data_IF_073903485670
#
_entry.id   IF_073903485670
#
_cell.length_a   1.000
_cell.length_b   1.000
_cell.length_c   1.000
_cell.angle_alpha   90.00
_cell.angle_beta   90.00
_cell.angle_gamma   90.00
#
_symmetry.space_group_name_H-M   'P 1'
#
loop_
_entity.id
_entity.type
_entity.pdbx_description
1 polymer ?
#
# COMPACT_ATOMS: atom_id res chain seq x y z
N UNK A 1 0.69 37.10 18.95
CA UNK A 1 0.62 35.76 19.31
C UNK A 1 0.60 35.58 20.48
N UNK A 2 -1.10 34.96 20.78
CA UNK A 2 -1.49 34.46 22.18
C UNK A 2 -1.26 33.58 22.76
N UNK A 3 -1.08 33.29 24.08
CA UNK A 3 -1.44 31.49 24.89
C UNK A 3 -2.52 31.15 24.07
N UNK A 4 -3.81 31.48 23.71
CA UNK A 4 -4.77 30.88 23.55
C UNK A 4 -4.60 29.65 22.41
N UNK A 5 -3.40 30.43 20.80
CA UNK A 5 -3.42 29.78 20.10
C UNK A 5 -2.59 28.29 20.05
N UNK A 6 -1.60 28.66 21.28
CA UNK A 6 -0.70 27.24 21.12
C UNK A 6 -1.90 26.23 22.15
N UNK A 7 -2.69 26.48 22.77
CA UNK A 7 -3.50 25.28 23.64
C UNK A 7 -4.38 24.41 22.81
N UNK A 8 -4.74 24.60 21.00
CA UNK A 8 -5.12 23.89 20.50
C UNK A 8 -4.34 22.47 19.71
N UNK A 9 -3.00 22.83 20.22
CA UNK A 9 -2.18 21.75 20.02
C UNK A 9 -2.06 20.30 20.47
N UNK A 10 -2.37 20.49 21.26
CA UNK A 10 -2.15 19.35 22.72
C UNK A 10 -3.61 18.45 22.40
N UNK A 11 -3.74 17.85 21.18
CA UNK A 11 -4.32 16.69 21.35
C UNK A 11 -3.73 15.69 21.69
N UNK A 12 -3.98 14.74 22.72
CA UNK A 12 -2.58 13.59 23.35
C UNK A 12 -3.40 12.49 22.26
N UNK A 13 -3.29 11.94 21.67
CA UNK A 13 -2.39 10.51 20.29
C UNK A 13 -2.35 9.64 21.20
N UNK A 14 -3.17 9.01 20.99
CA UNK A 14 -3.04 7.38 21.76
C UNK A 14 -2.36 6.90 20.79
N UNK A 15 -0.94 7.01 20.94
CA UNK A 15 -0.49 5.79 19.85
C UNK A 15 -0.18 4.53 20.03
N UNK A 16 -0.99 3.78 19.33
CA UNK A 16 -1.32 2.14 19.67
C UNK A 16 -0.58 2.09 18.33
N UNK A 17 -1.28 2.48 17.32
CA UNK A 17 -0.02 1.63 16.28
C UNK A 17 -0.05 3.37 15.35
N UNK A 18 0.74 3.52 14.34
CA UNK A 18 1.56 4.35 13.53
C UNK A 18 0.26 4.80 12.28
N UNK A 19 -0.37 3.79 11.99
CA UNK A 19 -1.16 4.05 10.51
C UNK A 19 -2.99 4.68 11.22
N UNK A 20 -3.29 3.98 12.15
CA UNK A 20 -4.66 4.31 12.49
C UNK A 20 -4.10 6.05 13.36
N UNK A 21 -3.08 6.06 13.81
CA UNK A 21 -2.51 7.20 14.47
C UNK A 21 -2.58 8.25 13.50
N UNK A 22 -2.25 8.36 12.48
CA UNK A 22 -1.83 9.32 11.25
C UNK A 22 -3.13 9.26 10.40
N UNK A 23 -3.73 8.53 10.19
CA UNK A 23 -5.59 8.90 9.86
C UNK A 23 -6.46 9.86 10.62
N UNK A 24 -5.80 9.87 12.07
CA UNK A 24 -6.41 10.18 13.20
C UNK A 24 -6.12 11.84 12.92
N UNK A 25 -4.51 12.35 13.23
CA UNK A 25 -3.88 13.33 12.35
C UNK A 25 -4.30 14.30 11.33
N UNK A 26 -4.36 12.99 10.33
CA UNK A 26 -5.15 13.16 8.73
C UNK A 26 -6.71 14.15 9.23
N UNK A 27 -7.53 13.56 9.61
CA UNK A 27 -8.72 14.36 9.79
C UNK A 27 -8.75 15.21 11.05
N UNK A 28 -8.24 15.13 11.84
CA UNK A 28 -8.23 16.11 13.01
C UNK A 28 -7.30 17.31 12.78
N UNK A 29 -6.30 17.29 12.31
CA UNK A 29 -5.37 18.85 12.30
C UNK A 29 -5.47 19.12 10.56
N UNK A 30 -5.64 18.07 9.65
CA UNK A 30 -5.80 18.65 7.82
C UNK A 30 -7.51 18.43 7.56
N UNK A 31 -8.45 18.13 8.06
CA UNK A 31 -9.64 17.74 7.42
C UNK A 31 -9.54 16.54 6.33
N UNK A 32 -8.67 15.86 6.38
CA UNK A 32 -8.18 14.94 5.62
C UNK A 32 -8.72 13.62 5.92
N UNK A 33 -10.19 13.31 5.85
CA UNK A 33 -10.33 11.60 5.62
C UNK A 33 -9.65 11.19 4.66
N UNK A 34 -8.45 10.06 4.93
CA UNK A 34 -7.69 9.52 4.27
C UNK A 34 -8.43 8.43 3.46
N UNK A 35 -9.63 7.59 4.51
CA UNK A 35 -10.44 6.58 3.56
C UNK A 35 -11.34 7.00 2.35
N UNK A 36 -12.24 7.99 2.54
CA UNK A 36 -13.00 8.23 2.23
C UNK A 36 -12.07 8.97 0.85
N UNK A 37 -11.16 10.19 0.60
CA UNK A 37 -10.29 10.46 -0.29
C UNK A 37 -10.13 9.36 -1.17
N UNK A 38 -9.28 8.19 -0.74
CA UNK A 38 -8.78 7.08 -1.25
C UNK A 38 -9.99 6.53 -2.27
N UNK A 39 -11.45 5.85 -1.55
CA UNK A 39 -12.42 5.57 -2.59
C UNK A 39 -12.98 6.49 -3.56
N UNK A 40 -12.80 8.16 -3.40
CA UNK A 40 -12.88 8.65 -4.64
C UNK A 40 -11.99 8.63 -5.94
N UNK A 41 -10.77 8.99 -5.37
CA UNK A 41 -9.67 8.37 -6.25
C UNK A 41 -9.65 6.88 -6.38
N UNK A 42 -10.23 5.54 -6.12
CA UNK A 42 -10.06 4.20 -6.78
C UNK A 42 -11.06 4.30 -7.89
N UNK A 43 -12.55 5.16 -7.41
CA UNK A 43 -13.43 5.34 -8.37
C UNK A 43 -13.27 6.13 -9.77
N UNK A 44 -12.52 6.73 -9.43
CA UNK A 44 -12.03 7.69 -10.69
C UNK A 44 -11.11 6.82 -11.74
N UNK A 45 -10.13 6.28 -10.95
CA UNK A 45 -9.35 5.45 -11.78
C UNK A 45 -9.73 3.89 -12.18
N UNK A 46 -10.61 3.77 -12.24
CA UNK A 46 -12.07 2.74 -11.90
C UNK A 46 -11.19 1.13 -11.84
N UNK A 47 -9.88 1.50 -10.36
CA UNK A 47 -9.93 0.33 -9.69
C UNK A 47 -10.87 -0.36 -8.99
N UNK A 48 -10.67 -1.73 -8.81
CA UNK A 48 -11.62 -2.48 -8.21
C UNK A 48 -11.64 -2.54 -7.30
N UNK A 49 -12.97 -2.50 -6.11
CA UNK A 49 -13.67 -2.31 -5.21
C UNK A 49 -14.45 -3.34 -4.77
N UNK A 50 -13.86 -3.94 -3.35
CA UNK A 50 -14.66 -4.55 -2.64
C UNK A 50 -16.43 -4.17 -2.47
N UNK A 51 -17.30 -4.98 -2.02
CA UNK A 51 -18.60 -4.76 -1.90
C UNK A 51 -18.95 -3.49 -0.67
N UNK A 52 -18.12 -3.97 0.30
CA UNK A 52 -17.88 -2.39 1.25
C UNK A 52 -18.03 -1.52 1.28
N UNK A 53 -16.78 -1.47 -0.05
CA UNK A 53 -16.20 -0.29 -0.16
C UNK A 53 -17.04 0.46 -1.59
N UNK A 54 -17.84 -0.10 -2.41
CA UNK A 54 -19.28 0.19 -2.59
C UNK A 54 -20.20 0.75 -2.17
N UNK A 55 -20.32 0.35 -1.10
CA UNK A 55 -21.31 0.94 -0.27
C UNK A 55 -21.21 2.10 0.54
N UNK A 56 -19.92 2.36 0.89
CA UNK A 56 -19.44 3.50 1.25
C UNK A 56 -19.38 4.76 0.42
N UNK A 57 -18.81 4.24 -1.00
CA UNK A 57 -18.70 5.28 -2.00
C UNK A 57 -20.41 6.08 -2.25
N UNK A 58 -21.08 5.61 -1.93
CA UNK A 58 -22.68 6.42 -1.86
C UNK A 58 -22.29 8.10 -1.26
N UNK A 59 -21.66 8.02 -0.12
CA UNK A 59 -21.82 9.67 0.51
C UNK A 59 -20.34 9.61 0.01
N UNK A 60 -19.59 9.34 -0.82
CA UNK A 60 -18.49 10.28 -1.69
C UNK A 60 -18.70 10.87 -2.81
N UNK A 61 -17.95 11.67 -3.24
CA UNK A 61 -18.20 12.36 -4.66
C UNK A 61 -17.49 11.04 -5.28
N UNK A 62 -18.13 11.14 -6.58
CA UNK A 62 -18.04 10.60 -7.89
C UNK A 62 -17.05 11.75 -9.11
N UNK A 63 -15.93 11.71 -9.19
CA UNK A 63 -15.42 12.41 -10.20
C UNK A 63 -15.35 11.42 -11.52
N UNK A 64 -15.44 11.46 -12.19
CA UNK A 64 -15.51 10.54 -13.84
C UNK A 64 -14.05 11.00 -14.51
N UNK A 65 -13.57 12.13 -14.24
CA UNK A 65 -12.29 12.29 -15.29
C UNK A 65 -11.10 12.81 -13.94
N UNK A 66 -10.32 13.14 -14.05
CA UNK A 66 -9.06 13.21 -13.14
C UNK A 66 -9.06 15.27 -12.90
N UNK A 67 -9.60 16.11 -13.96
CA UNK A 67 -9.58 17.27 -14.19
C UNK A 67 -10.59 17.61 -12.77
N UNK A 68 -12.01 16.99 -12.65
CA UNK A 68 -12.94 16.70 -12.10
C UNK A 68 -12.55 16.44 -10.44
N UNK A 69 -11.82 15.52 -10.26
CA UNK A 69 -10.79 14.80 -8.98
C UNK A 69 -10.37 15.72 -8.87
N UNK A 70 -8.82 16.51 -9.49
CA UNK A 70 -8.16 17.34 -9.26
C UNK A 70 -8.94 18.85 -8.04
N UNK A 71 -10.10 19.19 -9.45
CA UNK A 71 -10.50 20.34 -8.57
C UNK A 71 -11.60 19.93 -7.59
N UNK A 72 -11.66 18.82 -7.30
CA UNK A 72 -12.53 18.43 -5.84
C UNK A 72 -11.48 18.74 -4.84
N UNK A 73 -10.37 18.01 -4.94
CA UNK A 73 -9.26 17.76 -3.64
C UNK A 73 -8.65 19.65 -3.81
N UNK A 74 -8.90 20.44 -4.64
CA UNK A 74 -8.38 22.29 -5.20
C UNK A 74 -9.57 22.96 -3.87
N UNK A 75 -10.84 22.26 -4.59
CA UNK A 75 -11.46 22.58 -3.52
C UNK A 75 -11.86 22.54 -1.93
N UNK A 76 -11.11 21.34 -1.75
CA UNK A 76 -11.46 20.99 -0.56
C UNK A 76 -10.21 21.61 0.34
N UNK A 77 -8.82 22.39 -0.40
CA UNK A 77 -7.64 22.75 0.72
C UNK A 77 -7.58 24.35 0.09
N UNK A 78 -9.03 25.12 -0.31
CA UNK A 78 -9.01 26.43 -0.88
C UNK A 78 -8.56 27.52 0.38
N UNK A 79 -9.48 27.03 1.66
CA UNK A 79 -9.14 27.89 2.16
C UNK A 79 -8.16 27.69 3.47
N UNK A 80 -7.11 26.82 2.75
CA UNK A 80 -5.96 26.61 4.38
C UNK A 80 -4.97 27.87 3.90
N UNK A 81 -4.65 28.27 4.61
CA UNK A 81 -3.29 28.78 4.41
C UNK A 81 -1.94 27.96 3.93
N UNK A 82 -0.90 29.28 3.25
CA UNK A 82 0.42 28.47 2.38
C UNK A 82 0.82 27.74 3.88
N UNK A 83 0.82 28.08 5.35
CA UNK A 83 1.64 27.33 6.30
C UNK A 83 0.68 25.80 6.60
N UNK A 84 -0.61 25.87 6.49
CA UNK A 84 -1.81 24.80 6.86
C UNK A 84 -1.17 23.44 5.47
N UNK A 85 -1.33 24.53 4.42
CA UNK A 85 -1.16 23.75 3.02
C UNK A 85 0.38 22.76 2.74
N UNK A 86 1.80 23.73 3.57
CA UNK A 86 3.33 23.15 3.72
C UNK A 86 2.88 21.98 5.06
N UNK A 87 2.65 21.86 5.54
CA UNK A 87 2.78 21.23 6.71
C UNK A 87 1.43 19.89 6.79
N UNK A 88 0.79 20.25 5.70
CA UNK A 88 -0.01 19.11 5.48
C UNK A 88 0.38 18.16 4.27
N UNK A 89 1.16 18.80 3.28
CA UNK A 89 2.02 18.38 2.56
C UNK A 89 3.50 17.60 2.81
N UNK A 90 3.68 18.17 4.08
CA UNK A 90 4.70 16.95 5.16
C UNK A 90 4.01 15.84 5.55
N UNK A 91 2.61 16.34 5.69
CA UNK A 91 2.05 15.56 6.25
C UNK A 91 2.11 13.83 5.33
N UNK A 92 1.44 14.73 4.08
CA UNK A 92 1.45 13.42 2.99
C UNK A 92 2.67 12.56 2.85
N UNK A 93 3.77 13.81 2.63
CA UNK A 93 5.10 12.64 2.65
C UNK A 93 5.55 11.82 3.76
N UNK A 94 5.52 12.24 4.95
CA UNK A 94 5.19 10.99 5.78
C UNK A 94 4.31 10.17 5.35
N UNK A 95 3.16 9.68 4.57
CA UNK A 95 2.40 8.96 4.53
C UNK A 95 2.68 7.57 3.67
N UNK A 96 3.41 8.62 2.00
CA UNK A 96 3.82 8.08 1.63
C UNK A 96 5.46 7.63 1.79
N UNK A 97 6.13 7.97 2.54
CA UNK A 97 7.55 7.23 3.41
C UNK A 97 6.89 5.86 3.87
N UNK A 98 5.70 5.77 4.72
CA UNK A 98 5.08 4.46 5.48
C UNK A 98 4.77 3.64 4.47
N UNK A 99 4.67 3.44 3.29
CA UNK A 99 3.91 2.37 2.14
C UNK A 99 5.31 1.69 1.66
N UNK A 100 6.88 2.75 1.51
CA UNK A 100 7.73 2.46 0.77
C UNK A 100 8.12 0.93 1.34
N UNK A 101 8.72 0.54 2.17
CA UNK A 101 9.61 -0.03 3.07
C UNK A 101 8.80 -1.12 3.35
N UNK A 102 7.61 -1.41 3.19
CA UNK A 102 6.57 -2.72 2.97
C UNK A 102 7.76 -3.37 1.79
N UNK A 103 7.53 -2.43 0.70
CA UNK A 103 7.33 -3.34 -0.19
C UNK A 103 8.86 -3.45 -1.08
N UNK A 104 9.72 -2.82 -0.66
CA UNK A 104 10.95 -3.80 -0.55
C UNK A 104 11.81 -4.63 0.37
N UNK A 105 11.46 -4.68 1.58
CA UNK A 105 11.61 -6.07 2.36
C UNK A 105 10.56 -7.44 2.10
N UNK A 106 9.33 -6.96 1.49
CA UNK A 106 8.97 -8.13 0.46
C UNK A 106 9.22 -8.65 -0.73
N UNK A 107 9.87 -7.77 -1.39
CA UNK A 107 10.29 -8.14 -2.74
C UNK A 107 12.30 -9.01 -2.21
N UNK A 108 12.78 -8.20 -1.25
CA UNK A 108 14.35 -9.00 -0.92
C UNK A 108 13.78 -10.68 -0.51
N UNK A 109 12.55 -10.74 0.69
CA UNK A 109 12.24 -11.77 0.78
C UNK A 109 11.89 -12.71 -0.21
N UNK A 110 11.40 -12.38 -1.16
CA UNK A 110 10.88 -13.35 -2.38
C UNK A 110 11.95 -13.46 -2.86
N UNK A 111 13.01 -13.12 -3.67
CA UNK A 111 13.75 -12.88 -4.25
C UNK A 111 15.05 -13.91 -3.56
N UNK A 112 14.89 -13.82 -2.16
CA UNK A 112 15.87 -14.83 -1.51
C UNK A 112 15.10 -16.29 -1.38
N UNK A 113 13.91 -15.93 -1.21
CA UNK A 113 12.76 -17.46 -1.12
C UNK A 113 12.94 -18.18 -2.43
N UNK A 114 12.69 -17.36 -3.40
CA UNK A 114 12.90 -17.78 -5.07
C UNK A 114 14.33 -18.75 -5.22
N UNK A 115 15.69 -18.17 -4.90
CA UNK A 115 16.89 -18.46 -4.83
C UNK A 115 17.23 -19.32 -3.97
N UNK A 116 17.06 -19.35 -2.66
CA UNK A 116 17.00 -20.92 -2.45
C UNK A 116 15.98 -22.51 -2.91
N UNK A 117 14.90 -22.06 -3.50
CA UNK A 117 14.09 -23.05 -3.94
C UNK A 117 14.87 -23.05 -5.54
N UNK A 118 15.12 -22.43 -6.13
CA UNK A 118 16.16 -22.42 -7.40
C UNK A 118 17.43 -23.75 -7.40
N UNK A 119 18.01 -23.03 -6.23
CA UNK A 119 19.52 -23.53 -5.88
C UNK A 119 19.18 -25.32 -5.17
N UNK A 120 18.27 -25.42 -4.38
CA UNK A 120 17.53 -26.67 -4.00
C UNK A 120 17.51 -28.05 -5.30
N UNK A 121 16.88 -27.61 -6.18
CA UNK A 121 16.48 -27.98 -7.66
C UNK A 121 17.33 -28.37 -7.91
N UNK A 122 18.23 -27.92 -8.35
CA UNK A 122 19.49 -27.83 -9.22
C UNK A 122 20.43 -28.98 -8.94
N UNK A 123 20.71 -28.33 -7.36
CA UNK A 123 21.73 -29.38 -7.04
C UNK A 123 21.10 -30.66 -6.78
N UNK A 124 19.68 -31.31 -6.59
CA UNK A 124 18.68 -32.32 -6.38
C UNK A 124 17.90 -32.89 -7.73
N UNK A 125 18.24 -32.53 -8.88
CA UNK A 125 18.43 -32.65 -10.37
C UNK A 125 19.31 -33.42 -10.96
N UNK A 126 20.68 -33.47 -10.56
CA UNK A 126 21.77 -33.85 -11.04
C UNK A 126 21.81 -35.50 -10.61
N UNK A 127 21.49 -35.27 -8.92
CA UNK A 127 21.63 -37.05 -8.55
C UNK A 127 20.24 -37.54 -8.57
N UNK A 128 19.45 -37.19 -9.03
CA UNK A 128 18.02 -38.05 -9.83
C UNK A 128 18.24 -38.50 -10.88
N UNK A 129 19.10 -37.83 -11.49
CA UNK A 129 19.51 -38.32 -13.17
C UNK A 129 20.89 -39.56 -13.46
N UNK A 130 21.09 -40.23 -11.70
CA UNK A 130 22.59 -40.80 -11.76
C UNK A 130 22.24 -42.15 -11.01
N UNK A 131 20.75 -42.39 -10.23
CA UNK A 131 21.04 -43.28 -9.31
C UNK A 131 20.05 -44.47 -9.91
N UNK A 132 20.64 -45.62 -9.60
CA UNK A 132 19.80 -47.43 -9.42
C UNK A 132 18.55 -47.22 -9.03
N UNK A 133 17.99 -47.99 -10.16
CA UNK A 133 16.45 -48.36 -10.14
C UNK A 133 15.74 -48.45 -9.02
N UNK A 134 16.21 -49.31 -7.64
CA UNK A 134 15.50 -49.05 -6.67
C UNK A 134 15.63 -47.76 -5.65
N UNK A 135 16.46 -46.85 -6.08
CA UNK A 135 16.27 -45.60 -5.17
C UNK A 135 15.61 -44.57 -5.66
N UNK A 136 15.68 -44.77 -7.41
CA UNK A 136 14.77 -44.01 -8.28
C UNK A 136 13.27 -43.44 -7.66
N UNK A 137 12.60 -44.84 -7.91
CA UNK A 137 11.38 -44.94 -7.15
C UNK A 137 10.84 -44.37 -5.79
N UNK A 138 11.78 -44.32 -4.98
CA UNK A 138 11.75 -43.70 -3.54
C UNK A 138 11.71 -42.28 -3.49
N UNK A 139 12.82 -41.74 -4.41
CA UNK A 139 13.00 -40.37 -4.62
C UNK A 139 12.22 -39.67 -5.16
N UNK A 140 11.22 -40.15 -6.55
CA UNK A 140 10.26 -40.30 -7.33
C UNK A 140 9.13 -39.57 -6.52
N UNK A 141 8.55 -40.87 -5.38
CA UNK A 141 7.53 -40.28 -4.42
C UNK A 141 8.01 -39.13 -3.58
N UNK A 142 8.97 -39.22 -2.70
CA UNK A 142 9.35 -37.90 -2.30
C UNK A 142 9.17 -36.56 -2.97
N UNK A 143 9.63 -36.15 -4.27
CA UNK A 143 9.64 -35.60 -5.36
C UNK A 143 7.71 -35.53 -5.03
N UNK A 144 7.22 -36.29 -5.68
CA UNK A 144 5.59 -36.53 -6.51
C UNK A 144 4.96 -35.56 -4.97
N UNK A 145 5.19 -35.81 -3.55
CA UNK A 145 4.57 -35.27 -1.93
C UNK A 145 5.63 -33.98 -1.79
N UNK A 146 6.23 -33.75 -2.44
CA UNK A 146 7.31 -32.13 -1.74
C UNK A 146 7.34 -31.18 -2.80
N UNK A 147 6.96 -31.39 -3.71
CA UNK A 147 6.20 -30.72 -5.35
C UNK A 147 5.31 -30.22 -4.93
N UNK A 148 4.45 -30.55 -4.63
CA UNK A 148 2.61 -30.06 -4.39
C UNK A 148 2.71 -28.91 -3.42
N UNK A 149 3.52 -29.52 -2.31
CA UNK A 149 3.58 -28.57 -1.32
C UNK A 149 4.29 -27.41 -1.67
N UNK A 150 5.34 -27.12 -2.34
CA UNK A 150 6.43 -26.23 -2.81
C UNK A 150 5.72 -25.31 -3.88
N UNK A 151 4.63 -25.93 -4.75
CA UNK A 151 3.35 -25.16 -5.51
C UNK A 151 2.70 -24.73 -4.59
N UNK A 152 1.94 -25.17 -3.66
CA UNK A 152 0.82 -24.58 -3.02
C UNK A 152 1.48 -22.87 -1.81
N UNK A 153 3.34 -23.43 -1.84
CA UNK A 153 3.73 -22.66 -0.78
C UNK A 153 4.46 -21.43 -1.85
N UNK A 154 4.61 -21.66 -2.94
CA UNK A 154 4.76 -20.51 -3.64
C UNK A 154 3.27 -19.96 -4.07
N UNK A 155 2.20 -20.61 -4.76
CA UNK A 155 0.86 -19.74 -4.99
C UNK A 155 0.78 -19.16 -3.60
N UNK A 156 0.75 -19.56 -2.45
CA UNK A 156 0.42 -18.75 -1.37
C UNK A 156 1.06 -17.31 -0.92
N UNK A 157 2.28 -17.73 -1.29
CA UNK A 157 3.28 -16.23 -0.78
C UNK A 157 2.67 -15.34 -2.34
N UNK A 158 2.65 -15.82 -3.33
CA UNK A 158 1.79 -14.83 -4.91
C UNK A 158 0.47 -14.20 -3.81
N UNK A 159 -0.07 -14.89 -3.70
CA UNK A 159 -1.26 -14.50 -2.82
C UNK A 159 -1.08 -13.64 -1.74
N UNK A 160 -0.27 -13.76 -0.90
CA UNK A 160 -0.13 -13.40 0.21
C UNK A 160 0.72 -11.77 0.30
N UNK A 161 1.72 -11.85 -1.10
CA UNK A 161 2.57 -10.79 -1.39
C UNK A 161 2.38 -10.28 -2.41
N UNK A 162 2.30 -10.70 -3.18
CA UNK A 162 1.86 -9.82 -4.86
C UNK A 162 0.56 -9.42 -4.98
N UNK A 163 -0.70 -9.93 -4.29
CA UNK A 163 -1.90 -8.85 -4.01
C UNK A 163 -1.49 -7.84 -3.44
N UNK A 164 -0.79 -7.47 -2.00
CA UNK A 164 -1.07 -6.27 -1.44
C UNK A 164 0.05 -5.33 -1.78
N UNK A 165 1.00 -6.11 -3.23
CA UNK A 165 2.05 -5.26 -4.05
C UNK A 165 1.13 -4.42 -4.85
N UNK A 166 0.01 -4.81 -5.94
CA UNK A 166 -0.84 -4.27 -6.92
C UNK A 166 -1.38 -2.86 -5.95
N UNK A 167 -2.32 -3.32 -4.53
CA UNK A 167 -3.32 -2.45 -4.09
C UNK A 167 -2.13 -1.54 -3.54
N UNK A 168 -0.69 -1.51 -2.80
CA UNK A 168 -0.21 -0.51 -2.39
C UNK A 168 0.61 0.25 -3.71
N UNK A 169 0.56 -0.10 -5.06
CA UNK A 169 0.72 0.75 -5.83
C UNK A 169 -0.25 2.04 -5.44
N UNK A 170 -1.61 1.45 -6.00
CA UNK A 170 -3.11 2.41 -6.14
C UNK A 170 -3.12 3.64 -4.69
N UNK A 171 -2.45 2.74 -3.58
CA UNK A 171 -2.38 3.78 -2.36
C UNK A 171 -1.33 5.06 -2.60
N UNK A 172 -0.31 4.32 -2.87
CA UNK A 172 1.19 5.67 -3.48
C UNK A 172 0.82 5.86 -4.71
N UNK A 173 0.01 6.08 -5.41
CA UNK A 173 -0.32 6.66 -6.55
C UNK A 173 -0.93 7.51 -5.90
N UNK A 174 -1.76 7.50 -5.47
CA UNK A 174 -2.87 8.24 -4.72
C UNK A 174 -2.43 9.02 -3.90
N UNK A 175 -1.62 8.81 -2.89
CA UNK A 175 -0.86 9.91 -2.24
C UNK A 175 0.05 10.68 -2.57
N UNK A 176 0.68 10.46 -3.91
CA UNK A 176 1.61 11.23 -4.58
C UNK A 176 1.05 11.91 -5.75
N UNK A 177 -0.15 11.36 -6.23
CA UNK A 177 -0.76 12.07 -7.31
C UNK A 177 -1.54 13.72 -6.14
N UNK A 178 -2.10 13.25 -4.95
CA UNK A 178 -2.82 13.95 -4.57
C UNK A 178 -1.56 15.55 -3.57
N UNK A 179 -0.36 15.01 -3.36
CA UNK A 179 0.78 15.97 -2.82
C UNK A 179 0.97 16.74 -3.95
N UNK A 180 1.10 16.09 -5.52
CA UNK A 180 1.78 17.38 -6.08
C UNK A 180 0.26 17.90 -6.59
N UNK A 181 -0.75 18.24 -6.04
CA UNK A 181 -1.85 19.04 -6.22
C UNK A 181 -2.01 19.99 -5.24
N UNK A 182 -1.46 19.42 -4.22
CA UNK A 182 -1.21 20.49 -3.08
C UNK A 182 -0.07 21.13 -3.27
N UNK A 183 1.16 20.46 -3.90
CA UNK A 183 2.46 21.38 -4.43
C UNK A 183 1.87 22.28 -5.28
N UNK A 184 1.33 21.94 -6.13
CA UNK A 184 0.54 23.43 -7.10
C UNK A 184 0.00 24.11 -6.60
N UNK A 185 -0.68 23.94 -5.45
CA UNK A 185 -1.42 25.06 -4.66
C UNK A 185 -0.30 25.76 -3.71
N UNK A 186 0.50 25.52 -3.60
CA UNK A 186 1.98 25.88 -2.55
C UNK A 186 2.50 27.26 -3.83
N UNK A 187 3.10 26.65 -4.78
CA UNK A 187 3.70 27.22 -5.97
C UNK A 187 2.92 28.61 -6.30
N UNK A 188 1.72 28.82 -6.42
CA UNK A 188 0.43 29.71 -6.70
C UNK A 188 0.87 30.71 -5.94
#
# INVERSE_FOLDING_TARGET
MGKQDMKKYNMDYVRISKSPCMNEIGKKKYGFDYDKALLEYKYFVGEKMSRKEWKKLKDCKKCNSYFEWEKSVMNENKEKTKIQLTEFEHYLDNKISMLKPQKNVYTILCSAFLGAIATYLCDHINHFFNLENDYQFTLFIVIIIIFPFLIIFAVWIMCKVMLPLWSTNTESTFLNEYRKIIKRMLDK
#
